data_IF_230082760714
#
_entry.id   IF_230082760714
#
_cell.length_a   1.000
_cell.length_b   1.000
_cell.length_c   1.000
_cell.angle_alpha   90.00
_cell.angle_beta   90.00
_cell.angle_gamma   90.00
#
_symmetry.space_group_name_H-M   'P 1'
#
loop_
_entity.id
_entity.type
_entity.pdbx_description
1 polymer ?
#
# COMPACT_ATOMS: atom_id res chain seq x y z
N UNK A 1 -2.48 -17.35 13.87
CA UNK A 1 -0.94 -17.53 13.43
C UNK A 1 -0.30 -16.05 11.86
N UNK A 2 0.41 -15.37 12.60
CA UNK A 2 0.39 -14.59 11.55
C UNK A 2 1.50 -14.82 10.25
N UNK A 3 0.69 -14.36 8.75
CA UNK A 3 1.58 -14.64 7.71
C UNK A 3 2.90 -14.45 7.68
N UNK A 4 3.55 -13.39 8.15
CA UNK A 4 4.78 -13.37 8.74
C UNK A 4 4.96 -11.94 10.00
N UNK A 5 6.00 -12.77 10.93
CA UNK A 5 6.46 -11.52 11.84
C UNK A 5 7.57 -11.26 11.68
N UNK A 6 8.14 -9.87 11.85
CA UNK A 6 9.41 -8.86 11.50
C UNK A 6 9.43 -8.80 13.30
N UNK A 7 10.52 -9.34 14.21
CA UNK A 7 10.74 -8.96 15.38
C UNK A 7 11.74 -8.13 15.87
N UNK A 8 11.75 -7.01 16.10
CA UNK A 8 13.05 -6.10 16.30
C UNK A 8 14.20 -6.34 15.08
N UNK A 9 13.80 -5.96 13.90
CA UNK A 9 15.05 -6.88 12.76
C UNK A 9 15.79 -5.81 12.50
N UNK A 10 16.47 -5.48 12.27
CA UNK A 10 17.79 -4.97 11.76
C UNK A 10 18.70 -5.53 10.53
N UNK A 11 18.79 -4.81 9.84
CA UNK A 11 20.46 -5.47 8.52
C UNK A 11 20.61 -4.22 7.97
N UNK A 12 21.82 -4.73 7.77
CA UNK A 12 22.59 -3.88 7.09
C UNK A 12 23.89 -4.81 5.91
N UNK A 13 23.87 -3.77 5.19
CA UNK A 13 24.90 -3.98 3.77
C UNK A 13 26.35 -3.64 3.96
N UNK A 14 27.12 -4.66 4.57
CA UNK A 14 28.31 -4.10 5.09
C UNK A 14 28.54 -3.38 6.62
N UNK A 15 29.03 -1.87 6.50
CA UNK A 15 28.68 -1.12 7.33
C UNK A 15 27.97 -0.03 7.26
N UNK A 16 26.87 -0.27 6.57
CA UNK A 16 25.51 1.35 5.79
C UNK A 16 24.26 -0.05 6.42
N UNK A 17 23.91 0.28 7.63
CA UNK A 17 22.65 0.66 7.65
C UNK A 17 21.75 0.51 6.95
N UNK A 18 20.43 -0.22 7.10
CA UNK A 18 19.54 -0.27 5.93
C UNK A 18 18.13 -0.26 6.84
N UNK A 19 17.75 -1.73 8.26
CA UNK A 19 16.71 -1.05 8.44
C UNK A 19 17.16 -1.45 10.19
N UNK A 20 16.62 -0.65 10.80
CA UNK A 20 16.99 -0.81 12.29
C UNK A 20 15.76 -1.22 13.00
N UNK A 21 15.25 -2.09 13.72
CA UNK A 21 14.64 -2.01 14.80
C UNK A 21 13.14 -2.37 14.14
N UNK A 22 12.96 -2.89 13.22
CA UNK A 22 11.60 -2.77 12.38
C UNK A 22 10.67 -4.22 13.04
N UNK A 23 9.54 -3.70 14.11
CA UNK A 23 8.39 -4.81 14.16
C UNK A 23 7.31 -4.55 13.31
N UNK A 24 6.72 -6.04 12.33
CA UNK A 24 6.16 -5.38 11.64
C UNK A 24 5.51 -6.78 11.91
N UNK A 25 3.99 -7.13 11.26
CA UNK A 25 3.22 -8.39 10.99
C UNK A 25 2.12 -8.06 10.44
N UNK A 26 2.08 -9.34 9.46
CA UNK A 26 0.71 -9.18 8.66
C UNK A 26 -0.22 -10.43 9.61
N UNK A 27 -1.64 -10.47 9.06
CA UNK A 27 -2.10 -11.73 9.69
C UNK A 27 -2.74 -12.04 8.16
N UNK A 28 -3.38 -13.60 8.36
CA UNK A 28 -4.06 -14.13 6.94
C UNK A 28 -5.50 -13.18 6.57
N UNK A 29 -5.19 -13.07 5.43
CA UNK A 29 -6.58 -12.39 4.71
C UNK A 29 -6.38 -10.86 5.23
N UNK A 30 -5.63 -10.22 5.34
CA UNK A 30 -4.95 -8.71 5.19
C UNK A 30 -4.13 -8.16 3.96
N UNK A 31 -4.22 -7.43 3.45
CA UNK A 31 -3.89 -6.41 2.81
C UNK A 31 -3.09 -5.00 3.40
N UNK A 32 -1.47 -5.59 3.59
CA UNK A 32 -0.32 -4.38 4.22
C UNK A 32 0.17 -3.48 2.98
N UNK A 33 -0.16 -2.49 2.92
CA UNK A 33 0.54 -1.30 1.78
C UNK A 33 1.94 -0.75 2.64
N UNK A 34 3.07 -1.34 1.94
CA UNK A 34 4.07 -1.57 3.03
C UNK A 34 5.23 0.05 1.56
N UNK A 35 4.86 1.19 2.16
CA UNK A 35 5.08 2.63 1.90
C UNK A 35 6.53 2.99 2.22
N UNK A 36 7.33 3.72 1.04
CA UNK A 36 8.19 4.72 1.25
C UNK A 36 9.00 4.95 0.42
N UNK A 37 9.98 5.79 0.47
CA UNK A 37 10.82 5.91 -1.06
C UNK A 37 11.41 5.12 -1.82
N UNK A 38 12.26 5.30 -2.48
CA UNK A 38 13.35 4.08 -3.04
C UNK A 38 14.82 4.63 -2.48
N UNK A 39 14.98 3.53 -1.94
CA UNK A 39 16.19 3.09 -0.83
C UNK A 39 15.72 3.14 0.65
N UNK A 40 14.22 3.09 1.54
CA UNK A 40 13.86 3.57 2.71
C UNK A 40 13.93 1.83 2.73
N UNK A 41 14.43 0.77 2.13
CA UNK A 41 14.47 -0.42 3.07
C UNK A 41 13.68 -1.46 2.73
N UNK A 42 12.26 -1.23 1.93
CA UNK A 42 10.99 -2.13 1.40
C UNK A 42 11.51 -3.71 0.96
N UNK A 43 12.28 -3.59 -0.33
CA UNK A 43 13.17 -4.24 -1.23
C UNK A 43 13.70 -5.31 0.09
N UNK A 44 14.38 -4.92 1.04
CA UNK A 44 15.05 -5.29 1.99
C UNK A 44 14.18 -6.42 3.12
N UNK A 45 13.21 -5.15 3.43
CA UNK A 45 11.90 -6.24 3.80
C UNK A 45 11.81 -7.32 3.12
N UNK A 46 11.48 -7.35 2.44
CA UNK A 46 10.60 -8.09 1.52
C UNK A 46 11.65 -9.78 1.10
N UNK A 47 13.27 -9.43 1.13
CA UNK A 47 14.18 -10.22 0.55
C UNK A 47 14.26 -10.99 2.47
N UNK A 48 14.23 -10.37 3.38
CA UNK A 48 14.20 -10.87 4.70
C UNK A 48 12.74 -11.60 4.66
N UNK A 49 11.64 -11.33 4.56
CA UNK A 49 10.37 -12.08 4.72
C UNK A 49 10.69 -13.48 3.92
N UNK A 50 11.26 -12.99 2.65
CA UNK A 50 11.44 -14.72 1.67
C UNK A 50 12.51 -15.50 2.21
N UNK A 51 13.40 -15.24 2.60
CA UNK A 51 14.80 -16.06 3.71
C UNK A 51 15.55 -15.78 2.57
N UNK A 52 16.07 -14.92 1.66
CA UNK A 52 17.06 -14.32 0.95
C UNK A 52 18.21 -13.92 1.41
N UNK A 53 17.90 -13.70 2.57
CA UNK A 53 18.35 -12.55 3.03
C UNK A 53 18.89 -13.16 4.98
N UNK A 54 19.11 -12.97 5.82
CA UNK A 54 19.03 -12.98 7.21
C UNK A 54 19.55 -11.60 7.87
N UNK A 55 18.70 -11.47 9.25
CA UNK A 55 19.17 -10.41 9.81
C UNK A 55 20.01 -10.54 10.63
N UNK A 56 20.59 -9.06 10.81
CA UNK A 56 21.97 -9.34 11.74
C UNK A 56 21.16 -9.33 13.36
N UNK A 57 20.08 -9.13 13.26
CA UNK A 57 19.76 -8.94 14.78
C UNK A 57 18.22 -8.43 14.96
N UNK A 58 17.05 -9.62 15.79
CA UNK A 58 15.93 -9.52 15.53
C UNK A 58 15.36 -11.49 15.25
N UNK A 59 14.44 -11.35 15.19
CA UNK A 59 13.69 -12.38 14.00
C UNK A 59 12.94 -12.27 12.85
N UNK A 60 12.83 -13.34 12.46
CA UNK A 60 11.97 -13.11 11.00
C UNK A 60 11.29 -14.69 11.31
N UNK A 61 9.96 -14.57 11.45
CA UNK A 61 8.80 -16.14 11.54
C UNK A 61 8.19 -15.84 10.09
N UNK A 62 7.76 -16.90 8.92
CA UNK A 62 6.56 -17.04 8.09
C UNK A 62 6.11 -17.81 8.13
N UNK A 63 4.87 -17.87 8.00
CA UNK A 63 4.13 -19.21 7.97
C UNK A 63 4.26 -19.55 9.08
N UNK A 64 4.39 -19.55 10.50
CA UNK A 64 5.08 -20.61 11.67
C UNK A 64 6.45 -21.17 11.57
N UNK A 65 7.33 -20.79 10.43
CA UNK A 65 8.22 -21.79 10.40
C UNK A 65 8.97 -19.98 10.41
N UNK A 66 10.24 -20.99 9.83
CA UNK A 66 11.53 -19.90 8.96
C UNK A 66 11.86 -19.01 8.11
N UNK A 67 11.88 -17.98 7.93
CA UNK A 67 12.10 -17.35 6.68
C UNK A 67 13.17 -18.43 5.79
N UNK A 68 12.88 -18.64 4.28
CA UNK A 68 14.18 -19.54 3.63
C UNK A 68 13.75 -20.95 3.52
N UNK A 69 12.58 -21.63 4.44
CA UNK A 69 12.63 -22.98 4.62
C UNK A 69 12.04 -23.50 3.75
N UNK A 70 11.92 -24.51 2.48
CA UNK A 70 11.18 -24.86 1.68
C UNK A 70 10.01 -25.09 2.22
N UNK A 71 9.63 -25.86 3.11
CA UNK A 71 7.93 -25.92 3.59
C UNK A 71 7.13 -24.84 3.51
N UNK A 72 8.25 -23.49 3.80
CA UNK A 72 7.69 -22.35 4.13
C UNK A 72 7.22 -21.40 2.74
N UNK A 73 8.10 -21.44 1.83
CA UNK A 73 8.56 -20.95 1.10
C UNK A 73 7.92 -21.18 -0.41
N UNK A 74 7.15 -22.61 -0.47
CA UNK A 74 6.33 -23.14 -1.16
C UNK A 74 5.32 -22.31 -1.46
N UNK A 75 4.89 -22.02 -0.45
CA UNK A 75 2.92 -20.83 0.36
C UNK A 75 3.70 -19.56 0.19
N UNK A 76 4.54 -19.32 -0.52
CA UNK A 76 4.76 -17.94 -1.22
C UNK A 76 4.66 -17.74 -2.42
N UNK A 77 4.05 -16.38 -3.01
CA UNK A 77 4.25 -15.70 -3.86
C UNK A 77 4.67 -14.80 -3.90
N UNK A 78 5.97 -14.06 -5.00
CA UNK A 78 6.44 -13.19 -4.95
C UNK A 78 6.37 -12.52 -6.60
N UNK A 79 5.87 -11.32 -6.40
CA UNK A 79 5.96 -10.61 -7.89
C UNK A 79 7.45 -9.65 -7.71
N UNK A 80 8.63 -9.56 -8.26
CA UNK A 80 9.27 -8.39 -8.19
C UNK A 80 9.03 -6.91 -9.20
N UNK A 81 9.65 -6.07 -8.86
CA UNK A 81 9.23 -5.11 -9.38
C UNK A 81 9.80 -5.06 -11.06
N UNK A 82 10.88 -5.55 -11.01
CA UNK A 82 11.09 -5.85 -12.39
C UNK A 82 10.99 -7.21 -13.06
N UNK A 83 10.16 -7.64 -13.85
CA UNK A 83 10.05 -9.30 -14.80
C UNK A 83 10.78 -8.86 -15.56
N UNK A 84 11.61 -10.19 -15.77
CA UNK A 84 12.38 -10.80 -17.08
C UNK A 84 11.76 -12.22 -17.45
N UNK A 85 11.34 -12.38 -18.24
CA UNK A 85 11.34 -13.48 -19.21
C UNK A 85 12.31 -14.29 -19.91
N UNK A 86 12.16 -15.60 -20.78
CA UNK A 86 13.01 -15.71 -21.43
C UNK A 86 12.30 -15.44 -23.02
N UNK A 87 12.51 -14.60 -23.79
CA UNK A 87 12.02 -14.08 -24.55
C UNK A 87 11.36 -14.47 -26.07
N UNK A 88 12.02 -15.91 -25.89
CA UNK A 88 11.65 -17.16 -26.98
C UNK A 88 10.26 -18.03 -26.85
N UNK A 89 9.96 -18.33 -25.21
CA UNK A 89 9.38 -18.72 -24.48
C UNK A 89 7.98 -17.83 -24.75
N UNK A 90 6.34 -19.23 -24.75
CA UNK A 90 5.20 -18.36 -24.59
C UNK A 90 4.75 -18.14 -23.17
N UNK A 91 3.61 -17.52 -22.72
CA UNK A 91 3.36 -17.05 -21.40
C UNK A 91 3.19 -18.86 -20.83
N UNK A 92 2.35 -19.70 -21.30
CA UNK A 92 1.88 -21.24 -21.41
C UNK A 92 3.43 -21.75 -20.85
N UNK A 93 4.57 -21.26 -21.57
CA UNK A 93 6.01 -22.54 -21.35
C UNK A 93 6.33 -22.15 -20.28
N UNK A 94 6.75 -20.93 -19.95
CA UNK A 94 7.16 -20.32 -18.78
C UNK A 94 6.45 -20.36 -17.27
N UNK A 95 5.06 -20.51 -17.82
CA UNK A 95 4.18 -20.52 -16.21
C UNK A 95 4.31 -22.38 -15.98
N UNK A 96 4.09 -23.19 -17.01
CA UNK A 96 4.13 -24.24 -17.16
C UNK A 96 5.95 -24.93 -16.42
N UNK A 97 6.95 -23.68 -16.85
CA UNK A 97 8.01 -24.32 -16.06
C UNK A 97 8.48 -24.00 -14.15
N UNK A 98 7.58 -23.21 -14.44
CA UNK A 98 7.76 -22.48 -12.80
C UNK A 98 6.81 -23.42 -11.74
N UNK A 99 5.27 -23.61 -12.34
CA UNK A 99 4.15 -24.62 -11.83
C UNK A 99 5.23 -26.42 -11.39
N UNK A 100 6.32 -26.45 -12.55
CA UNK A 100 6.78 -27.85 -12.34
C UNK A 100 7.76 -27.62 -10.94
N UNK A 101 8.92 -26.43 -11.29
CA UNK A 101 9.72 -25.91 -10.09
C UNK A 101 9.07 -25.63 -8.54
N UNK A 102 7.35 -25.51 -8.90
CA UNK A 102 6.90 -25.10 -7.46
C UNK A 102 6.17 -25.85 -6.73
N UNK A 103 5.92 -27.52 -7.62
CA UNK A 103 5.69 -28.77 -7.19
C UNK A 103 3.88 -28.38 -7.47
N UNK A 104 3.87 -27.52 -8.32
CA UNK A 104 2.30 -27.32 -8.21
C UNK A 104 1.60 -27.61 -9.74
N UNK A 105 0.27 -28.08 -9.54
CA UNK A 105 -0.44 -28.79 -10.63
C UNK A 105 -0.37 -27.88 -12.11
N UNK A 106 0.35 -28.52 -13.01
CA UNK A 106 -0.22 -27.94 -14.64
C UNK A 106 -1.63 -27.54 -15.30
N UNK A 107 -2.82 -27.83 -14.09
CA UNK A 107 -4.03 -27.74 -14.84
C UNK A 107 -4.24 -26.55 -14.03
N UNK A 108 -3.55 -25.65 -13.33
CA UNK A 108 -3.76 -24.33 -13.14
C UNK A 108 -2.95 -23.26 -14.05
N UNK A 109 -2.26 -23.70 -14.79
CA UNK A 109 -1.72 -22.68 -15.40
C UNK A 109 -2.40 -21.90 -16.42
N UNK A 110 -3.44 -22.73 -17.42
CA UNK A 110 -4.29 -22.08 -18.15
C UNK A 110 -5.60 -21.29 -17.63
N UNK A 111 -5.57 -21.53 -16.68
CA UNK A 111 -7.10 -20.85 -15.23
C UNK A 111 -6.36 -19.28 -14.81
N UNK A 112 -4.94 -19.65 -14.70
CA UNK A 112 -4.33 -18.05 -14.26
C UNK A 112 -3.92 -17.16 -15.09
N UNK A 113 -3.38 -17.25 -16.61
CA UNK A 113 -3.38 -16.87 -17.28
C UNK A 113 -4.80 -16.24 -17.89
N UNK A 114 -5.63 -17.35 -17.99
CA UNK A 114 -6.97 -16.27 -18.13
C UNK A 114 -7.39 -15.35 -16.66
N UNK A 115 -7.17 -15.84 -15.72
CA UNK A 115 -7.58 -14.71 -14.58
C UNK A 115 -6.79 -13.60 -14.70
N UNK A 116 -5.51 -13.64 -15.17
CA UNK A 116 -4.77 -12.09 -15.36
C UNK A 116 -5.03 -11.38 -16.66
N UNK A 117 -5.83 -11.92 -17.68
CA UNK A 117 -6.26 -11.58 -18.79
C UNK A 117 -5.19 -11.58 -20.03
N UNK A 118 -4.54 -12.79 -19.76
CA UNK A 118 -3.70 -13.07 -20.77
C UNK A 118 -4.23 -14.56 -21.47
N UNK A 119 -5.39 -15.23 -21.51
CA UNK A 119 -5.59 -16.03 -22.19
C UNK A 119 -5.54 -16.17 -23.78
N UNK A 120 -6.00 -14.84 -24.50
CA UNK A 120 -5.42 -15.51 -25.95
C UNK A 120 -4.22 -14.90 -26.25
N UNK A 121 -3.36 -14.32 -25.30
CA UNK A 121 -1.83 -14.59 -25.69
C UNK A 121 -0.96 -15.65 -25.11
N UNK A 122 -1.49 -16.15 -24.27
CA UNK A 122 -1.15 -17.35 -23.56
C UNK A 122 0.25 -18.10 -24.67
N UNK A 123 -0.19 -18.29 -25.83
CA UNK A 123 0.66 -19.28 -26.80
C UNK A 123 1.50 -18.69 -28.00
N UNK A 124 1.26 -17.07 -27.40
CA UNK A 124 2.34 -16.10 -28.19
C UNK A 124 3.51 -15.95 -27.35
N UNK A 125 4.82 -15.38 -27.97
CA UNK A 125 6.43 -16.05 -27.39
C UNK A 125 6.21 -14.49 -26.63
N UNK A 126 6.58 -14.37 -25.52
CA UNK A 126 6.91 -13.13 -24.36
C UNK A 126 7.91 -12.14 -25.03
N UNK A 127 8.43 -12.10 -26.07
CA UNK A 127 9.13 -11.34 -27.09
C UNK A 127 8.05 -9.79 -27.30
N UNK A 128 7.01 -10.44 -27.15
CA UNK A 128 5.94 -9.69 -28.41
C UNK A 128 5.03 -9.05 -26.69
N UNK A 129 5.33 -9.24 -25.60
CA UNK A 129 4.43 -8.99 -24.77
C UNK A 129 5.18 -7.34 -24.44
N UNK A 130 3.75 -6.79 -24.08
CA UNK A 130 4.15 -5.38 -23.77
C UNK A 130 4.37 -5.77 -22.41
N UNK A 131 5.03 -4.35 -21.56
CA UNK A 131 5.62 -4.27 -20.01
C UNK A 131 4.44 -4.93 -18.71
N UNK A 132 2.81 -4.21 -19.28
CA UNK A 132 1.91 -4.69 -18.96
C UNK A 132 1.50 -6.41 -18.99
N UNK A 133 1.80 -6.77 -20.00
CA UNK A 133 1.58 -7.96 -20.05
C UNK A 133 2.83 -9.23 -19.63
N UNK A 134 3.98 -8.55 -19.31
CA UNK A 134 4.91 -9.09 -18.91
C UNK A 134 4.62 -9.05 -17.32
N UNK A 135 4.41 -7.93 -17.19
CA UNK A 135 3.66 -7.83 -14.97
C UNK A 135 2.81 -8.40 -15.09
N UNK A 136 1.70 -8.99 -15.37
CA UNK A 136 0.15 -10.14 -15.68
C UNK A 136 0.98 -11.59 -15.70
N UNK A 137 2.01 -12.13 -16.51
CA UNK A 137 2.80 -13.08 -16.55
C UNK A 137 3.61 -13.48 -15.04
N UNK A 138 4.03 -12.69 -14.45
CA UNK A 138 4.40 -12.06 -13.21
C UNK A 138 3.46 -12.28 -11.81
N UNK A 139 2.75 -11.99 -11.87
CA UNK A 139 1.37 -12.05 -11.02
C UNK A 139 1.44 -13.78 -11.24
N UNK A 140 0.63 -14.06 -12.63
CA UNK A 140 0.00 -15.37 -12.10
C UNK A 140 1.28 -16.40 -11.71
N UNK A 141 2.78 -16.36 -12.07
CA UNK A 141 3.75 -17.30 -11.30
C UNK A 141 3.65 -17.08 -10.38
N UNK A 142 3.60 -15.29 -9.42
CA UNK A 142 3.43 -15.84 -8.25
C UNK A 142 2.16 -16.44 -7.07
N UNK A 143 1.22 -16.84 -8.10
CA UNK A 143 -0.49 -16.82 -7.58
C UNK A 143 -0.06 -18.37 -7.85
N UNK A 144 0.86 -19.29 -8.35
CA UNK A 144 0.83 -20.79 -8.62
C UNK A 144 0.98 -21.30 -7.20
N UNK A 145 0.67 -22.72 -7.18
CA UNK A 145 0.32 -23.11 -5.95
C UNK A 145 -0.24 -22.48 -4.90
N UNK A 146 -1.52 -21.34 -5.08
CA UNK A 146 -2.39 -20.88 -4.21
C UNK A 146 -1.79 -20.57 -2.88
N UNK A 147 -0.68 -19.73 -3.10
CA UNK A 147 0.47 -18.92 -2.05
C UNK A 147 -0.88 -18.66 -0.86
N UNK A 148 -0.62 -18.71 0.46
CA UNK A 148 -0.61 -18.15 1.36
C UNK A 148 -0.38 -17.00 1.97
N UNK A 149 0.68 -16.25 1.33
CA UNK A 149 1.59 -15.30 1.29
C UNK A 149 1.94 -14.75 0.12
N UNK A 150 1.65 -13.24 -0.55
CA UNK A 150 1.63 -13.02 -1.26
C UNK A 150 2.59 -11.61 -1.43
N UNK A 151 3.95 -11.69 -1.87
CA UNK A 151 4.81 -10.43 -1.55
C UNK A 151 4.76 -9.66 -3.31
N UNK A 152 4.38 -8.32 -3.49
CA UNK A 152 4.24 -8.10 -5.02
C UNK A 152 5.01 -6.80 -4.27
N UNK A 153 5.83 -6.44 -5.25
CA UNK A 153 6.74 -5.08 -5.34
C UNK A 153 6.18 -4.35 -6.53
N UNK A 154 6.13 -3.26 -6.71
CA UNK A 154 5.28 -2.02 -7.52
C UNK A 154 4.50 -3.22 -8.49
N UNK A 155 3.87 -4.04 -8.11
CA UNK A 155 2.68 -4.73 -9.39
C UNK A 155 1.61 -3.95 -10.14
N UNK A 156 1.14 -2.34 -10.00
CA UNK A 156 0.66 -1.68 -10.51
C UNK A 156 1.87 -0.99 -12.34
N UNK A 157 2.65 -1.27 -12.08
CA UNK A 157 3.48 -0.57 -12.97
C UNK A 157 3.50 -0.97 -14.20
N UNK A 158 3.23 -0.27 -15.35
CA UNK A 158 3.17 -0.49 -16.58
C UNK A 158 1.50 -1.04 -17.10
N UNK A 159 0.66 -1.38 -15.74
CA UNK A 159 -0.61 -1.31 -16.29
C UNK A 159 -1.49 -0.30 -16.44
N UNK A 160 -2.23 -0.18 -16.94
CA UNK A 160 -3.53 0.49 -17.83
C UNK A 160 -4.51 0.73 -16.25
N UNK A 161 -5.15 1.91 -16.61
CA UNK A 161 -6.38 2.63 -15.31
C UNK A 161 -6.94 0.68 -15.31
N UNK A 162 -7.69 0.23 -16.18
CA UNK A 162 -8.66 -0.83 -16.14
C UNK A 162 -7.98 -2.51 -15.59
N UNK A 163 -7.04 -2.67 -15.97
CA UNK A 163 -5.64 -3.55 -15.21
C UNK A 163 -5.43 -3.69 -14.17
N UNK A 164 -5.17 -2.18 -14.00
CA UNK A 164 -4.81 -1.52 -12.54
C UNK A 164 -5.88 -1.95 -11.32
N UNK A 165 -7.75 -1.68 -12.11
CA UNK A 165 -8.38 -1.76 -10.79
C UNK A 165 -8.72 -3.70 -11.24
N UNK A 166 -8.54 -4.26 -12.24
CA UNK A 166 -8.99 -5.61 -12.16
C UNK A 166 -7.94 -6.52 -10.95
N UNK A 167 -6.93 -5.92 -11.30
CA UNK A 167 -5.38 -6.44 -9.99
C UNK A 167 -6.04 -6.41 -8.82
N UNK A 168 -6.69 -4.84 -8.45
CA UNK A 168 -6.94 -4.80 -6.94
C UNK A 168 -8.38 -5.59 -6.72
N UNK A 169 -8.55 -6.11 -7.43
CA UNK A 169 -10.14 -6.77 -7.40
C UNK A 169 -9.47 -8.09 -7.12
N UNK A 170 -9.11 -8.62 -8.13
CA UNK A 170 -8.18 -9.99 -7.64
C UNK A 170 -7.55 -10.23 -6.42
N UNK A 171 -6.73 -9.42 -6.15
CA UNK A 171 -6.11 -8.97 -4.71
C UNK A 171 -7.41 -9.03 -3.66
N UNK A 172 -7.94 -8.47 -3.78
CA UNK A 172 -9.29 -8.77 -2.38
C UNK A 172 -9.91 -10.21 -2.84
N UNK A 173 -10.45 -10.39 -3.67
CA UNK A 173 -10.83 -12.01 -3.80
C UNK A 173 -9.85 -12.94 -2.87
N UNK A 174 -8.81 -12.82 -3.44
CA UNK A 174 -6.99 -13.58 -2.65
C UNK A 174 -7.39 -13.14 -1.25
N UNK A 175 -7.31 -11.85 -0.66
CA UNK A 175 -7.03 -11.95 0.74
C UNK A 175 -8.93 -12.35 1.63
N UNK A 176 -9.79 -12.05 0.40
CA UNK A 176 -11.26 -12.87 1.40
C UNK A 176 -10.95 -14.17 1.43
N UNK A 177 -10.60 -14.81 0.51
CA UNK A 177 -10.12 -16.60 0.47
C UNK A 177 -8.91 -16.54 1.04
N UNK A 178 -8.21 -15.77 2.03
CA UNK A 178 -7.31 -16.01 3.33
C UNK A 178 -6.00 -15.65 3.22
N UNK A 179 -5.67 -15.52 1.95
CA UNK A 179 -4.54 -14.96 1.48
C UNK A 179 -3.76 -13.46 2.20
N UNK A 180 -2.37 -13.60 3.31
CA UNK A 180 -2.03 -12.00 3.64
C UNK A 180 -1.53 -11.67 2.35
N UNK A 181 -1.49 -10.55 2.01
CA UNK A 181 -1.12 -9.75 0.94
C UNK A 181 0.19 -8.85 1.49
N UNK A 182 1.37 -8.44 0.80
CA UNK A 182 1.86 -7.33 1.14
C UNK A 182 1.99 -6.61 -0.18
N UNK A 183 1.70 -5.61 0.03
CA UNK A 183 1.82 -4.15 -1.41
C UNK A 183 2.91 -3.26 -1.25
N UNK A 184 4.09 -3.78 -1.92
CA UNK A 184 4.93 -2.32 -2.45
C UNK A 184 4.47 -1.21 -3.00
N UNK A 185 4.26 -0.10 -3.11
CA UNK A 185 4.21 1.21 -3.61
C UNK A 185 4.87 2.42 -3.11
N UNK A 186 5.49 2.84 -4.54
CA UNK A 186 5.87 4.16 -4.01
C UNK A 186 4.53 5.73 -4.38
N UNK A 187 3.52 4.86 -4.96
CA UNK A 187 2.41 5.42 -5.60
C UNK A 187 1.14 5.20 -4.45
N UNK A 188 0.85 6.39 -4.05
CA UNK A 188 -0.26 6.18 -3.09
C UNK A 188 -1.91 6.28 -3.42
N UNK A 189 -1.47 7.14 -4.59
CA UNK A 189 -3.18 7.38 -4.69
C UNK A 189 -3.58 6.61 -5.51
N UNK A 190 -5.03 6.28 -4.90
CA UNK A 190 -5.75 5.32 -5.40
C UNK A 190 -5.65 3.68 -4.62
N UNK A 191 -4.56 4.02 -4.00
CA UNK A 191 -4.39 2.42 -3.47
C UNK A 191 -5.17 2.34 -2.10
N UNK A 192 -5.37 3.62 -1.36
CA UNK A 192 -6.17 3.52 0.18
C UNK A 192 -7.63 3.13 0.35
N UNK A 193 -8.22 2.47 -1.04
CA UNK A 193 -9.86 1.81 -0.80
C UNK A 193 -9.30 -0.04 -0.67
N UNK A 194 -7.87 -0.24 -0.94
CA UNK A 194 -7.87 -1.49 -1.52
C UNK A 194 -6.73 -2.29 -0.13
N UNK A 195 -6.84 -1.45 0.54
CA UNK A 195 -5.31 -1.92 1.97
C UNK A 195 -6.28 -2.05 3.00
N UNK A 196 -5.87 -2.87 4.11
CA UNK A 196 -6.46 -2.60 5.33
C UNK A 196 -5.49 -2.03 6.48
N UNK A 197 -4.38 -2.20 6.40
CA UNK A 197 -3.23 -1.37 6.91
C UNK A 197 -2.17 -1.08 5.95
N UNK A 198 -1.36 -0.05 6.44
CA UNK A 198 -0.50 0.55 6.09
C UNK A 198 0.91 0.71 7.21
N UNK A 199 1.81 0.28 6.55
CA UNK A 199 3.34 0.39 7.14
C UNK A 199 4.27 1.27 6.00
N UNK A 200 4.64 2.50 7.25
CA UNK A 200 5.71 3.92 6.45
C UNK A 200 6.98 3.59 6.97
N UNK A 201 7.93 3.38 5.76
CA UNK A 201 9.33 2.75 5.75
C UNK A 201 10.10 4.56 5.65
N UNK A 202 10.55 5.27 6.40
CA UNK A 202 11.73 5.70 5.77
C UNK A 202 12.88 5.55 7.05
N UNK A 203 14.03 5.88 6.14
CA UNK A 203 15.57 5.74 6.13
C UNK A 203 15.81 4.36 7.11
N UNK A 204 15.07 3.52 6.65
CA UNK A 204 15.56 1.88 7.37
C UNK A 204 14.24 1.94 8.82
N UNK A 205 13.92 3.14 9.13
CA UNK A 205 13.21 2.56 9.99
C UNK A 205 11.45 2.86 10.23
N UNK A 206 10.75 2.43 10.53
CA UNK A 206 9.41 1.86 10.51
C UNK A 206 8.28 3.26 11.69
N UNK A 207 7.97 4.36 10.43
CA UNK A 207 7.62 5.75 10.88
C UNK A 207 6.22 5.33 11.80
N UNK A 208 5.47 4.62 11.25
CA UNK A 208 4.01 4.23 11.74
C UNK A 208 3.72 2.97 11.11
N UNK A 209 2.78 2.28 11.81
CA UNK A 209 1.72 1.24 11.37
C UNK A 209 0.70 1.01 11.64
N UNK A 210 -0.69 0.76 10.74
CA UNK A 210 -1.92 0.92 11.20
C UNK A 210 -2.87 0.65 10.17
N UNK A 211 -4.05 0.85 10.81
CA UNK A 211 -5.23 0.99 9.78
C UNK A 211 -5.30 2.82 9.40
N UNK A 212 -5.83 2.87 8.29
CA UNK A 212 -5.28 4.29 8.07
C UNK A 212 -6.55 5.64 9.19
N UNK A 213 -7.96 5.00 9.97
CA UNK A 213 -7.87 5.66 10.98
C UNK A 213 -7.09 5.79 11.80
N UNK A 214 -6.27 4.92 12.67
CA UNK A 214 -5.14 4.85 13.63
C UNK A 214 -4.06 5.95 13.18
N UNK A 215 -3.45 5.78 11.58
CA UNK A 215 -2.47 6.64 11.17
C UNK A 215 -3.24 8.07 11.42
N UNK A 216 -4.45 8.06 10.89
CA UNK A 216 -4.72 9.51 10.90
C UNK A 216 -4.87 10.20 12.37
N UNK A 217 -5.39 9.21 13.43
CA UNK A 217 -5.08 9.48 14.92
C UNK A 217 -3.42 9.91 15.25
N UNK A 218 -2.35 9.48 14.88
CA UNK A 218 -1.61 9.04 15.18
C UNK A 218 -0.79 10.34 15.02
N UNK A 219 -1.17 10.82 13.24
CA UNK A 219 -0.63 12.09 12.75
C UNK A 219 -1.44 13.24 13.38
N UNK A 220 -2.47 13.20 14.06
CA UNK A 220 -3.08 14.12 14.15
C UNK A 220 -3.52 15.07 13.69
N UNK A 221 -3.86 14.77 12.23
CA UNK A 221 -4.10 16.09 11.51
C UNK A 221 -5.05 16.17 11.06
N UNK A 222 -5.52 17.72 10.85
CA UNK A 222 -7.05 18.43 10.67
C UNK A 222 -7.45 17.80 9.52
N UNK A 223 -9.09 17.96 9.83
CA UNK A 223 -10.12 17.16 8.76
C UNK A 223 -10.39 18.95 8.17
N UNK A 224 -10.71 18.82 7.08
CA UNK A 224 -11.12 19.99 6.23
C UNK A 224 -12.30 19.71 6.08
N UNK A 225 -13.46 20.45 6.62
CA UNK A 225 -14.77 20.52 5.60
C UNK A 225 -15.27 21.66 5.18
N UNK A 226 -15.25 21.52 3.75
CA UNK A 226 -15.88 22.31 2.57
C UNK A 226 -17.39 22.29 2.83
N UNK A 227 -18.14 23.80 2.78
CA UNK A 227 -19.21 24.42 3.16
C UNK A 227 -19.35 25.27 1.59
N UNK A 228 -20.65 24.99 1.29
CA UNK A 228 -21.10 25.79 0.15
C UNK A 228 -22.49 26.51 1.16
N UNK A 229 -22.28 27.93 1.36
CA UNK A 229 -23.32 28.74 1.73
C UNK A 229 -24.73 28.67 1.03
N UNK A 230 -25.83 28.48 1.54
CA UNK A 230 -27.31 28.58 1.27
C UNK A 230 -27.04 29.78 0.80
N UNK A 231 -27.02 30.73 1.70
CA UNK A 231 -27.50 32.63 1.31
C UNK A 231 -26.06 33.14 0.88
N UNK A 232 -25.62 33.42 2.06
CA UNK A 232 -24.20 34.27 2.36
C UNK A 232 -23.12 33.41 2.87
N UNK A 233 -21.93 33.91 2.04
CA UNK A 233 -19.96 33.35 3.19
C UNK A 233 -20.29 34.07 4.16
N UNK A 234 -20.48 35.43 4.34
CA UNK A 234 -20.62 36.40 5.94
C UNK A 234 -21.36 36.10 6.72
N UNK A 235 -22.92 34.84 6.30
CA UNK A 235 -23.38 34.37 7.29
C UNK A 235 -22.72 33.30 8.07
N UNK A 236 -22.52 32.84 6.98
CA UNK A 236 -21.77 31.11 7.54
C UNK A 236 -20.26 31.47 7.99
N UNK A 237 -19.52 31.99 7.97
CA UNK A 237 -17.90 32.49 8.82
C UNK A 237 -18.53 32.93 10.11
N UNK A 238 -19.50 33.99 10.19
CA UNK A 238 -20.28 33.80 11.66
C UNK A 238 -20.79 32.74 12.86
N UNK A 239 -21.08 32.26 11.83
CA UNK A 239 -21.65 30.89 12.42
C UNK A 239 -20.75 29.81 12.74
N UNK A 240 -19.80 29.54 12.05
CA UNK A 240 -18.48 29.04 12.61
C UNK A 240 -17.55 30.01 13.55
N UNK A 241 -17.26 31.12 13.52
CA UNK A 241 -16.78 32.15 14.47
C UNK A 241 -17.46 32.12 15.74
N UNK A 242 -18.55 32.02 15.98
CA UNK A 242 -19.82 31.88 17.23
C UNK A 242 -19.56 30.43 17.52
N UNK A 243 -19.12 29.16 16.84
CA UNK A 243 -19.54 27.82 16.90
C UNK A 243 -17.80 27.04 17.90
N UNK A 244 -16.93 28.03 16.88
CA UNK A 244 -15.37 27.88 16.97
C UNK A 244 -14.93 28.18 18.89
N UNK A 245 -15.18 27.27 19.84
CA UNK A 245 -14.11 27.20 21.12
C UNK A 245 -12.96 27.34 21.26
N UNK A 246 -12.11 26.95 19.93
CA UNK A 246 -11.04 26.43 19.96
C UNK A 246 -10.20 27.56 18.70
N UNK A 247 -9.04 28.36 19.59
CA UNK A 247 -8.25 29.16 18.91
C UNK A 247 -7.29 28.07 17.79
N UNK A 248 -7.88 28.00 16.60
CA UNK A 248 -6.95 27.17 15.56
C UNK A 248 -7.57 26.63 14.47
N UNK A 249 -9.14 27.27 14.01
CA UNK A 249 -9.75 27.22 12.95
C UNK A 249 -8.87 27.99 11.69
N UNK A 250 -8.57 27.12 10.87
CA UNK A 250 -7.83 28.02 9.02
C UNK A 250 -9.08 27.98 8.58
N UNK A 251 -9.65 29.12 8.13
CA UNK A 251 -10.61 29.68 7.09
C UNK A 251 -10.63 29.88 5.76
N UNK A 252 -10.48 29.49 5.00
CA UNK A 252 -10.28 29.72 3.38
C UNK A 252 -11.18 30.03 2.54
N UNK A 253 -11.76 31.24 1.91
CA UNK A 253 -12.37 30.92 1.07
C UNK A 253 -12.36 30.70 -0.77
N UNK A 254 -12.46 29.99 -1.70
CA UNK A 254 -12.20 29.22 -2.37
C UNK A 254 -13.27 28.97 -3.49
N UNK A 255 -13.32 29.94 -4.45
CA UNK A 255 -14.19 29.11 -5.21
C UNK A 255 -15.67 29.47 -4.67
N UNK A 256 -16.32 30.13 -4.13
CA UNK A 256 -17.53 30.55 -3.61
C UNK A 256 -17.73 29.48 -2.14
N UNK A 257 -17.03 28.56 -1.82
CA UNK A 257 -16.79 27.71 -0.65
C UNK A 257 -15.75 28.29 0.29
N UNK A 258 -15.93 28.18 1.61
CA UNK A 258 -15.51 27.88 2.36
C UNK A 258 -15.31 27.13 3.35
N UNK A 259 -13.91 26.65 2.98
CA UNK A 259 -12.71 25.41 3.52
C UNK A 259 -12.54 25.81 4.80
N UNK A 260 -12.69 25.11 6.19
CA UNK A 260 -12.48 25.02 7.55
C UNK A 260 -11.37 23.45 7.85
N UNK A 261 -10.26 24.11 8.46
CA UNK A 261 -9.25 22.92 8.68
C UNK A 261 -9.40 22.64 9.89
N UNK A 262 -9.91 22.10 11.03
CA UNK A 262 -9.85 21.73 12.47
C UNK A 262 -9.77 20.37 12.63
N UNK A 263 -9.51 20.67 14.12
CA UNK A 263 -9.53 18.81 14.87
C UNK A 263 -10.09 17.95 14.80
N UNK A 264 -9.95 16.93 14.37
CA UNK A 264 -11.11 15.36 14.38
C UNK A 264 -12.00 15.60 15.73
N UNK A 265 -11.69 15.93 17.25
CA UNK A 265 -12.64 16.41 18.23
C UNK A 265 -13.65 17.48 17.97
N UNK A 266 -13.52 18.78 17.14
CA UNK A 266 -14.28 19.70 17.24
C UNK A 266 -14.64 19.61 15.93
N UNK A 267 -15.20 18.73 15.12
CA UNK A 267 -15.75 18.13 13.85
C UNK A 267 -17.30 18.30 14.17
N UNK A 268 -17.72 17.26 14.96
CA UNK A 268 -19.32 16.92 15.52
C UNK A 268 -19.88 18.29 16.05
N UNK A 269 -19.26 19.68 16.59
CA UNK A 269 -19.60 20.31 17.57
C UNK A 269 -20.02 21.34 16.20
N UNK A 270 -18.86 22.01 15.53
CA UNK A 270 -19.16 22.29 14.31
C UNK A 270 -19.93 22.12 13.08
N UNK A 271 -20.21 20.80 13.14
CA UNK A 271 -21.05 20.01 12.10
C UNK A 271 -22.58 20.44 12.58
N UNK A 272 -23.04 20.31 14.04
CA UNK A 272 -24.00 20.50 14.54
C UNK A 272 -24.70 21.90 14.50
N UNK A 273 -23.65 22.99 14.94
CA UNK A 273 -23.98 24.22 14.74
C UNK A 273 -24.01 24.58 13.22
N UNK A 274 -23.42 24.57 12.38
CA UNK A 274 -23.18 24.90 10.60
C UNK A 274 -25.23 24.32 10.42
N UNK A 275 -25.16 23.20 10.69
CA UNK A 275 -26.47 22.50 10.18
C UNK A 275 -27.83 22.98 10.73
N UNK A 276 -27.41 23.64 12.56
CA UNK A 276 -28.63 24.21 12.72
C UNK A 276 -29.15 25.66 12.28
N UNK A 277 -28.02 26.10 11.76
CA UNK A 277 -27.84 27.20 11.42
C UNK A 277 -28.79 27.52 9.87
N UNK A 278 -29.08 26.80 9.37
CA UNK A 278 -29.69 26.97 8.21
C UNK A 278 -28.98 27.88 7.03
N UNK A 279 -27.53 28.00 7.38
CA UNK A 279 -26.92 28.67 6.27
C UNK A 279 -25.90 28.05 5.80
N UNK A 280 -25.94 26.94 5.24
CA UNK A 280 -25.32 25.51 4.88
C UNK A 280 -26.23 25.04 3.33
N UNK A 281 -25.76 24.99 2.12
CA UNK A 281 -26.41 24.57 1.16
C UNK A 281 -25.91 23.03 0.80
N UNK A 282 -24.66 22.64 1.37
CA UNK A 282 -23.61 21.56 0.95
C UNK A 282 -22.44 21.53 2.23
N UNK A 283 -22.37 19.99 2.36
CA UNK A 283 -20.94 20.14 3.25
C UNK A 283 -20.77 18.62 2.83
N UNK A 284 -18.98 19.14 2.17
CA UNK A 284 -18.03 17.88 2.33
C UNK A 284 -17.13 17.78 3.16
N UNK A 285 -16.69 16.76 3.41
CA UNK A 285 -15.88 16.30 4.84
C UNK A 285 -14.51 15.92 4.17
N UNK A 286 -13.31 16.64 4.18
CA UNK A 286 -11.97 15.72 3.63
C UNK A 286 -10.86 15.06 4.79
N UNK A 287 -11.37 14.13 4.98
CA UNK A 287 -10.00 13.86 6.10
C UNK A 287 -8.71 13.21 5.16
N UNK A 288 -7.80 13.32 5.67
CA UNK A 288 -6.29 13.14 4.96
C UNK A 288 -6.34 11.49 4.65
N UNK A 289 -5.53 12.11 3.31
CA UNK A 289 -5.48 10.98 2.41
C UNK A 289 -4.11 10.27 3.00
N UNK A 290 -4.03 8.67 2.38
CA UNK A 290 -2.58 8.03 2.85
C UNK A 290 -1.14 8.39 2.31
N UNK A 291 -1.98 9.65 1.21
CA UNK A 291 -0.58 10.73 0.63
C UNK A 291 0.16 11.47 1.72
N UNK A 292 -0.99 12.35 2.25
CA UNK A 292 -0.94 13.40 3.02
C UNK A 292 0.17 12.63 4.58
N UNK A 293 -1.04 11.30 5.13
CA UNK A 293 -0.07 10.88 5.97
C UNK A 293 1.21 10.34 5.71
N UNK A 294 1.33 10.07 4.80
CA UNK A 294 2.79 9.70 4.25
C UNK A 294 3.98 10.90 4.49
N UNK A 295 3.50 11.86 3.71
CA UNK A 295 4.02 13.74 3.79
C UNK A 295 4.35 13.45 5.24
N UNK A 296 3.20 13.69 6.09
CA UNK A 296 3.50 14.25 7.74
C UNK A 296 4.66 13.49 7.99
N UNK A 297 4.85 12.07 8.02
CA UNK A 297 5.58 10.99 8.57
C UNK A 297 7.37 11.08 8.22
N UNK A 298 6.89 11.71 6.82
CA UNK A 298 8.49 11.55 5.99
C UNK A 298 8.82 13.15 6.46
N UNK A 299 8.05 13.99 6.33
CA UNK A 299 8.25 15.78 6.72
C UNK A 299 8.84 16.16 7.78
N UNK A 300 8.34 15.23 8.69
CA UNK A 300 9.02 14.91 10.15
C UNK A 300 10.47 14.83 10.38
N UNK A 301 11.03 13.90 9.08
CA UNK A 301 12.03 13.80 9.53
C UNK A 301 13.40 14.08 8.11
N UNK A 302 12.64 13.97 7.03
CA UNK A 302 13.49 14.22 5.80
C UNK A 302 13.57 15.62 5.16
N UNK A 303 13.18 16.59 5.34
CA UNK A 303 13.28 17.95 4.86
C UNK A 303 15.00 18.24 5.28
N UNK A 304 15.98 18.13 5.97
CA UNK A 304 17.16 18.30 6.55
C UNK A 304 18.41 18.09 5.38
N UNK A 305 17.74 16.78 4.75
CA UNK A 305 19.35 16.40 4.12
C UNK A 305 19.46 16.85 2.30
N UNK A 306 18.30 17.67 1.73
CA UNK A 306 18.50 18.15 0.35
C UNK A 306 19.03 19.26 -0.05
N UNK A 307 20.02 19.77 0.86
CA UNK A 307 20.79 21.26 0.86
C UNK A 307 22.60 20.99 1.05
N UNK A 308 22.91 20.66 0.02
CA UNK A 308 24.59 20.48 -0.31
C UNK A 308 25.11 19.20 -0.86
N UNK A 309 25.03 19.18 -2.43
CA UNK A 309 26.36 19.29 -3.17
C UNK A 309 26.07 19.78 -4.42
N UNK A 310 26.68 20.33 -5.19
CA UNK A 310 27.51 20.87 -6.69
C UNK A 310 27.76 19.81 -7.04
#
# INVERSE_FOLDING_TARGET
MSCFHLDNVSYRYDKSPVLTGIDLTLEPGEILGLFGHNGAGKTTCIKLILGLMNPNQGSVSVLGGHAGDPQVTQHIGYLPENVMFYPQLTGREILNHFARLKGASLQQVPQLLEQVGLGDAMDARTKTYSKGMRQRLGLAQALLGKPKLLMLDEPTVGLDPVATADLYRLLRELRDGGTGIVLCSHVLPGVEPYIDRAAILTDGALKAAGDLAALRRQANMPVTLSLEPANSISALEHVIDSASSSSGLIIKSDSGRLRVDLQPRDKMALLHAVMASGEVADISIHQPSLEDIYVHFIGSGGLAHRGGSK
#
